data_IF_877664669299
#
_entry.id   IF_877664669299
#
_cell.length_a   1.000
_cell.length_b   1.000
_cell.length_c   1.000
_cell.angle_alpha   90.00
_cell.angle_beta   90.00
_cell.angle_gamma   90.00
#
_symmetry.space_group_name_H-M   'P 1'
#
loop_
_entity.id
_entity.type
_entity.pdbx_description
1 polymer ?
#
# COMPACT_ATOMS: atom_id res chain seq x y z
N UNK A 1 -43.30 -25.15 38.44
CA UNK A 1 -42.34 -25.45 37.27
C UNK A 1 -41.70 -26.69 38.65
N UNK A 2 -41.63 -27.83 38.22
CA UNK A 2 -40.79 -28.87 39.00
C UNK A 2 -39.24 -28.43 39.48
N UNK A 3 -38.78 -28.53 40.73
CA UNK A 3 -37.49 -28.77 41.24
C UNK A 3 -36.92 -28.52 40.29
N UNK A 4 -36.25 -29.80 39.77
CA UNK A 4 -36.38 -30.67 38.78
C UNK A 4 -35.57 -30.26 37.22
N UNK A 5 -36.66 -29.28 36.60
CA UNK A 5 -37.18 -28.37 35.79
C UNK A 5 -36.18 -27.01 35.98
N UNK A 6 -36.14 -26.87 37.09
CA UNK A 6 -35.30 -25.26 37.24
C UNK A 6 -34.10 -26.00 36.85
N UNK A 7 -33.23 -26.65 37.60
CA UNK A 7 -31.98 -27.59 37.83
C UNK A 7 -31.90 -27.70 36.39
N UNK A 8 -32.58 -28.39 35.67
CA UNK A 8 -31.94 -28.77 34.06
C UNK A 8 -31.82 -27.18 33.58
N UNK A 9 -32.48 -26.26 33.74
CA UNK A 9 -32.30 -25.01 33.05
C UNK A 9 -31.03 -24.37 33.03
N UNK A 10 -31.28 -24.08 34.89
CA UNK A 10 -29.65 -23.64 34.93
C UNK A 10 -28.69 -24.18 34.54
N UNK A 11 -28.47 -25.48 34.55
CA UNK A 11 -27.35 -26.42 34.38
C UNK A 11 -27.32 -25.73 32.43
N UNK A 12 -28.27 -25.90 31.84
CA UNK A 12 -28.08 -25.85 30.17
C UNK A 12 -27.62 -24.17 30.33
N UNK A 13 -27.74 -23.06 30.76
CA UNK A 13 -27.85 -22.04 30.99
C UNK A 13 -25.90 -22.12 31.42
N UNK A 14 -25.55 -21.91 32.37
CA UNK A 14 -24.46 -22.65 32.75
C UNK A 14 -23.60 -23.24 31.77
N UNK A 15 -23.66 -24.36 31.48
CA UNK A 15 -23.21 -24.91 30.10
C UNK A 15 -22.77 -24.22 28.76
N UNK A 16 -23.97 -23.27 28.35
CA UNK A 16 -23.93 -22.33 27.60
C UNK A 16 -22.95 -21.46 27.29
N UNK A 17 -22.88 -20.54 28.82
CA UNK A 17 -22.06 -19.53 29.09
C UNK A 17 -20.59 -20.42 29.20
N UNK A 18 -20.45 -21.14 29.24
CA UNK A 18 -18.77 -21.95 29.76
C UNK A 18 -18.35 -22.60 27.73
N UNK A 19 -19.31 -22.12 27.04
CA UNK A 19 -18.90 -22.40 25.11
C UNK A 19 -19.15 -21.26 24.88
N UNK A 20 -19.40 -19.81 25.21
CA UNK A 20 -18.77 -18.85 24.96
C UNK A 20 -17.62 -18.27 25.49
N UNK A 21 -17.15 -19.26 26.13
CA UNK A 21 -15.59 -18.60 27.10
C UNK A 21 -14.24 -19.57 26.33
N UNK A 22 -14.60 -19.89 24.60
CA UNK A 22 -13.54 -20.37 24.12
C UNK A 22 -13.17 -19.39 23.42
N UNK A 23 -12.69 -18.33 23.52
CA UNK A 23 -11.79 -17.58 22.22
C UNK A 23 -10.49 -18.00 22.23
N UNK A 24 -10.78 -18.48 20.87
CA UNK A 24 -9.66 -19.23 20.28
C UNK A 24 -8.31 -18.32 20.41
N UNK A 25 -7.48 -18.70 21.58
CA UNK A 25 -6.34 -18.20 21.66
C UNK A 25 -5.24 -18.22 20.51
N UNK A 26 -5.05 -19.06 19.29
CA UNK A 26 -4.41 -19.18 18.60
C UNK A 26 -5.32 -18.36 17.34
N UNK A 27 -6.22 -17.75 17.15
CA UNK A 27 -6.73 -16.73 16.32
C UNK A 27 -5.98 -16.05 16.01
N UNK A 28 -5.05 -15.80 14.93
CA UNK A 28 -4.61 -14.27 13.92
C UNK A 28 -5.73 -13.61 12.83
N UNK A 29 -5.79 -12.43 13.33
CA UNK A 29 -6.21 -12.02 12.27
C UNK A 29 -5.72 -11.91 10.78
N UNK A 30 -6.77 -12.54 9.79
CA UNK A 30 -6.51 -12.73 8.42
C UNK A 30 -6.09 -11.58 8.30
N UNK A 31 -6.55 -10.20 8.13
CA UNK A 31 -5.36 -8.89 8.10
C UNK A 31 -4.49 -8.60 7.87
N UNK A 32 -4.07 -8.52 9.59
CA UNK A 32 -2.57 -9.19 10.00
C UNK A 32 -1.59 -10.36 9.11
N UNK A 33 -2.47 -11.32 9.29
CA UNK A 33 -1.24 -12.82 8.34
C UNK A 33 -1.59 -11.70 6.70
N UNK A 34 -1.99 -11.46 6.26
CA UNK A 34 -1.90 -10.75 4.55
C UNK A 34 -0.57 -9.33 4.93
N UNK A 35 -0.56 -8.58 5.91
CA UNK A 35 -0.09 -7.39 5.94
C UNK A 35 1.52 -8.11 6.19
N UNK A 36 1.74 -9.27 7.17
CA UNK A 36 3.02 -9.70 7.49
C UNK A 36 3.62 -10.76 6.77
N UNK A 37 2.32 -10.77 5.49
CA UNK A 37 3.26 -11.83 4.64
C UNK A 37 3.61 -10.85 3.13
N UNK A 38 2.83 -9.85 2.73
CA UNK A 38 2.98 -8.61 1.49
C UNK A 38 3.93 -7.49 1.96
N UNK A 39 4.31 -7.26 2.98
CA UNK A 39 4.37 -5.75 3.49
C UNK A 39 6.04 -5.65 3.17
N UNK A 40 7.00 -6.85 3.24
CA UNK A 40 8.11 -6.83 2.92
C UNK A 40 8.49 -6.76 1.84
N UNK A 41 7.64 -7.19 1.09
CA UNK A 41 8.03 -6.75 -0.94
C UNK A 41 7.27 -5.66 -0.92
N UNK A 42 6.63 -4.71 -0.05
CA UNK A 42 6.37 -2.80 -0.36
C UNK A 42 7.38 -2.11 -0.36
N UNK A 43 7.81 -1.34 -0.96
CA UNK A 43 9.19 -0.61 -0.87
C UNK A 43 9.03 1.13 -0.77
N UNK A 44 9.80 1.85 -0.31
CA UNK A 44 9.24 3.09 -0.58
C UNK A 44 10.29 3.49 -1.90
N UNK A 45 9.83 4.66 -2.31
CA UNK A 45 10.78 4.88 -3.71
C UNK A 45 11.40 6.21 -3.49
N UNK A 46 12.31 7.04 -3.59
CA UNK A 46 12.84 7.98 -3.42
C UNK A 46 13.48 8.45 -4.59
N UNK A 47 12.81 10.17 -5.56
CA UNK A 47 13.25 10.16 -6.82
C UNK A 47 13.82 11.44 -6.20
N UNK A 48 14.67 11.64 -6.88
CA UNK A 48 15.49 13.37 -7.17
C UNK A 48 15.30 13.58 -8.37
N UNK A 49 15.13 15.30 -8.22
CA UNK A 49 15.08 15.77 -9.82
C UNK A 49 15.53 17.11 -9.50
N UNK A 50 16.59 17.57 -10.92
CA UNK A 50 17.05 18.84 -10.15
C UNK A 50 16.52 20.23 -11.34
N UNK A 51 14.85 20.30 -10.68
CA UNK A 51 14.17 20.93 -11.18
C UNK A 51 14.14 22.53 -10.63
N UNK A 52 13.81 23.52 -11.23
CA UNK A 52 13.94 25.00 -11.14
C UNK A 52 11.73 25.37 -10.40
N UNK A 53 10.59 23.90 -10.73
CA UNK A 53 9.51 24.10 -10.31
C UNK A 53 9.24 22.77 -9.73
N UNK A 54 8.06 23.08 -8.83
CA UNK A 54 7.34 22.42 -7.98
C UNK A 54 6.97 20.86 -8.50
N UNK A 55 8.08 19.87 -7.42
CA UNK A 55 6.94 18.12 -8.33
C UNK A 55 5.62 18.52 -7.66
N UNK A 56 4.45 17.53 -7.80
CA UNK A 56 3.43 17.24 -7.30
C UNK A 56 2.75 18.13 -6.32
N UNK A 57 2.36 19.23 -6.44
CA UNK A 57 1.76 20.20 -5.09
C UNK A 57 0.73 19.46 -4.27
N UNK A 58 0.53 18.29 -4.34
CA UNK A 58 -0.63 17.39 -3.69
C UNK A 58 0.65 16.68 -2.44
N UNK A 59 1.47 15.99 -3.37
CA UNK A 59 2.43 15.22 -2.36
C UNK A 59 2.99 16.09 -1.80
N UNK A 60 3.86 17.32 -1.95
CA UNK A 60 4.26 18.55 -0.91
C UNK A 60 3.73 18.36 -0.24
N UNK A 61 2.20 18.87 0.19
CA UNK A 61 1.19 19.40 0.78
C UNK A 61 1.26 18.05 1.91
N UNK A 62 0.69 17.38 1.22
CA UNK A 62 0.36 16.11 2.17
C UNK A 62 1.98 15.92 3.09
N UNK A 63 2.86 15.31 2.46
CA UNK A 63 3.92 14.35 3.13
C UNK A 63 4.43 15.92 4.60
N UNK A 64 4.46 17.45 4.28
CA UNK A 64 4.20 18.12 5.12
C UNK A 64 3.46 18.48 5.99
N UNK A 65 1.67 17.89 5.75
CA UNK A 65 1.13 18.25 6.88
C UNK A 65 1.04 16.85 7.42
N UNK A 66 0.81 15.09 7.38
CA UNK A 66 1.09 14.82 7.99
C UNK A 66 2.54 13.82 8.17
N UNK A 67 3.43 14.49 7.82
CA UNK A 67 5.29 13.84 8.32
C UNK A 67 5.85 14.65 9.26
N UNK A 68 5.59 16.25 8.88
CA UNK A 68 6.56 17.59 9.57
C UNK A 68 7.32 18.04 8.14
N UNK A 69 7.85 18.79 8.31
CA UNK A 69 8.84 19.76 7.30
C UNK A 69 10.40 18.81 7.71
N UNK A 70 10.71 18.13 8.51
CA UNK A 70 12.04 17.31 9.07
C UNK A 70 12.03 16.05 8.64
N UNK A 71 11.19 15.45 7.83
CA UNK A 71 10.70 14.09 7.11
C UNK A 71 11.13 14.96 5.63
N UNK A 72 11.21 15.76 5.48
CA UNK A 72 11.53 16.37 3.75
C UNK A 72 12.67 17.14 3.85
N UNK A 73 13.83 16.08 2.83
CA UNK A 73 15.20 16.70 2.79
C UNK A 73 15.45 18.34 2.58
N UNK A 74 16.39 19.26 3.68
CA UNK A 74 17.14 20.44 3.28
C UNK A 74 17.83 20.58 2.97
N UNK A 75 18.09 21.62 2.11
CA UNK A 75 19.49 22.14 1.59
C UNK A 75 19.07 23.05 -0.05
N UNK A 76 20.35 24.15 0.13
CA UNK A 76 20.00 24.94 -1.12
C UNK A 76 19.98 24.20 -2.34
N UNK A 77 19.64 24.72 -3.81
CA UNK A 77 19.11 24.06 -4.74
C UNK A 77 17.77 23.02 -4.48
N UNK A 78 16.57 23.39 -4.99
CA UNK A 78 15.93 22.69 -5.10
C UNK A 78 15.92 21.65 -5.82
N UNK A 79 16.78 20.04 -4.78
CA UNK A 79 16.25 18.86 -5.25
C UNK A 79 15.03 18.51 -4.83
N UNK A 80 13.94 18.69 -5.32
CA UNK A 80 12.82 18.24 -4.99
C UNK A 80 12.80 17.04 -5.08
N UNK A 81 12.76 16.16 -3.44
CA UNK A 81 12.36 14.44 -3.77
C UNK A 81 11.22 13.89 -3.53
N UNK A 82 10.78 13.42 -4.93
CA UNK A 82 9.07 12.83 -4.56
C UNK A 82 9.52 11.75 -4.05
N UNK A 83 8.23 10.99 -3.14
CA UNK A 83 8.09 9.77 -2.18
C UNK A 83 7.13 9.55 -2.99
N UNK A 84 7.14 8.33 -2.85
CA UNK A 84 6.47 7.33 -2.73
C UNK A 84 6.20 5.93 -2.52
N UNK A 85 5.36 4.75 -3.05
CA UNK A 85 5.65 3.18 -2.43
C UNK A 85 5.41 2.63 -3.81
N UNK A 86 6.16 1.57 -3.49
CA UNK A 86 5.75 0.20 -4.63
C UNK A 86 5.97 -1.50 -4.30
N UNK A 87 5.96 -1.88 -5.08
CA UNK A 87 5.60 -3.22 -4.73
C UNK A 87 6.92 -4.12 -5.73
N UNK A 88 7.64 -5.15 -5.30
CA UNK A 88 8.04 -6.13 -5.64
C UNK A 88 7.27 -7.35 -6.42
N UNK A 89 7.13 -7.16 -7.62
CA UNK A 89 6.07 -8.86 -8.70
C UNK A 89 7.40 -9.63 -9.11
N UNK A 90 8.34 -9.73 -9.14
CA UNK A 90 9.38 -10.30 -9.44
C UNK A 90 10.83 -10.41 -9.05
N UNK A 91 11.45 -12.04 -8.78
CA UNK A 91 12.28 -11.77 -7.98
C UNK A 91 13.84 -11.62 -8.43
N UNK A 92 13.59 -11.29 -10.11
CA UNK A 92 14.65 -10.48 -10.84
C UNK A 92 15.06 -8.78 -10.12
N UNK A 93 13.29 -8.79 -9.23
CA UNK A 93 14.06 -6.95 -8.71
C UNK A 93 13.26 -6.18 -9.54
N UNK A 94 11.93 -6.92 -10.42
CA UNK A 94 11.09 -5.76 -10.57
C UNK A 94 10.20 -5.13 -10.51
N UNK A 95 9.50 -3.92 -10.52
CA UNK A 95 8.79 -3.18 -9.21
C UNK A 95 8.17 -2.35 -9.93
N UNK A 96 6.63 -2.89 -9.73
CA UNK A 96 5.32 -1.95 -10.00
C UNK A 96 5.06 -0.38 -8.91
N UNK A 97 5.04 0.33 -9.62
CA UNK A 97 4.74 1.87 -8.69
C UNK A 97 4.17 3.09 -9.99
N UNK A 98 3.44 3.77 -9.17
CA UNK A 98 2.59 5.03 -10.37
C UNK A 98 3.83 5.50 -10.95
N UNK A 99 3.16 5.99 -12.07
CA UNK A 99 4.04 7.46 -13.40
C UNK A 99 4.30 7.82 -12.54
N UNK A 100 3.75 8.58 -12.03
CA UNK A 100 3.58 10.16 -11.42
C UNK A 100 5.12 10.07 -10.41
N UNK A 101 4.83 9.01 -9.81
CA UNK A 101 5.80 8.60 -9.16
C UNK A 101 7.70 8.77 -9.37
N UNK A 102 7.44 8.53 -10.54
CA UNK A 102 9.03 8.13 -10.98
C UNK A 102 9.20 9.54 -12.05
N UNK A 103 8.12 10.09 -12.61
CA UNK A 103 8.00 10.76 -13.92
C UNK A 103 9.15 11.33 -13.40
N UNK A 104 9.90 11.84 -14.76
CA UNK A 104 10.97 12.31 -15.09
C UNK A 104 12.44 12.75 -14.25
N UNK A 105 12.37 11.36 -13.12
CA UNK A 105 13.19 10.71 -12.25
C UNK A 105 15.00 11.21 -12.41
N UNK A 106 15.55 11.88 -12.32
CA UNK A 106 17.21 11.38 -12.37
C UNK A 106 18.13 10.49 -11.84
N UNK A 107 17.25 9.79 -10.98
CA UNK A 107 17.69 8.77 -9.89
C UNK A 107 16.43 8.16 -9.44
N UNK A 108 16.45 7.52 -9.09
CA UNK A 108 15.58 6.18 -7.94
C UNK A 108 16.13 5.72 -7.50
N UNK A 109 15.79 5.55 -6.15
CA UNK A 109 16.25 4.78 -5.34
C UNK A 109 15.21 4.03 -4.05
N UNK A 110 15.21 2.86 -3.85
CA UNK A 110 14.61 1.79 -3.35
C UNK A 110 14.90 2.14 -2.09
N UNK A 111 14.02 1.86 -1.00
CA UNK A 111 14.46 1.42 0.18
C UNK A 111 13.39 0.60 0.79
N UNK A 112 13.84 -0.65 0.63
CA UNK A 112 12.78 -1.88 1.41
C UNK A 112 12.53 -1.62 2.91
N UNK A 113 11.90 -2.18 3.68
CA UNK A 113 11.33 -2.15 5.26
C UNK A 113 12.80 -2.71 6.46
N UNK A 114 13.42 -2.98 5.71
CA UNK A 114 14.92 -3.73 6.46
C UNK A 114 15.91 -2.49 6.06
N UNK A 115 15.33 -1.32 6.02
CA UNK A 115 16.48 -0.38 5.71
C UNK A 115 17.93 -0.17 4.39
N UNK A 116 17.68 -1.82 3.46
CA UNK A 116 18.35 -1.73 2.51
C UNK A 116 17.95 -1.31 1.34
N UNK A 117 18.93 -0.57 0.80
CA UNK A 117 18.42 0.18 -0.08
C UNK A 117 19.45 0.06 -1.81
N UNK A 118 18.75 0.23 -2.90
CA UNK A 118 19.07 0.31 -4.09
C UNK A 118 18.59 1.06 -4.80
N UNK A 119 19.86 1.41 -6.32
CA UNK A 119 19.40 2.63 -7.02
C UNK A 119 18.21 1.65 -8.03
N UNK A 120 17.52 2.14 -8.54
CA UNK A 120 16.52 1.49 -9.55
C UNK A 120 16.89 1.92 -10.96
N UNK A 121 17.10 1.42 -11.95
CA UNK A 121 16.55 2.24 -13.55
C UNK A 121 14.78 1.89 -13.54
N UNK A 122 14.12 2.99 -14.38
CA UNK A 122 13.26 2.80 -15.19
C UNK A 122 13.27 1.85 -16.15
N UNK A 123 12.24 1.16 -16.78
CA UNK A 123 11.72 0.47 -17.23
C UNK A 123 11.46 0.62 -18.27
N UNK A 124 10.45 1.37 -18.08
CA UNK A 124 8.92 1.94 -18.69
C UNK A 124 7.58 1.84 -17.79
N UNK A 125 6.75 2.60 -18.93
CA UNK A 125 5.20 3.24 -18.12
C UNK A 125 4.68 3.60 -19.10
N UNK A 126 3.44 4.25 -18.42
CA UNK A 126 2.02 4.25 -19.20
C UNK A 126 1.76 5.72 -17.91
N UNK A 127 1.62 7.18 -19.13
CA UNK A 127 1.51 7.88 -18.11
C UNK A 127 -0.31 7.69 -18.19
N UNK A 128 -0.96 8.06 -19.23
CA UNK A 128 -2.27 7.62 -19.37
C UNK A 128 -2.97 6.58 -18.29
N UNK A 129 -2.32 5.41 -17.44
CA UNK A 129 -2.72 4.77 -17.03
C UNK A 129 -2.27 5.09 -15.28
N UNK A 130 -1.57 5.75 -15.58
CA UNK A 130 -0.47 6.44 -14.34
C UNK A 130 -0.13 4.60 -13.71
N UNK A 131 1.27 4.07 -14.36
CA UNK A 131 1.50 2.88 -14.22
C UNK A 131 3.28 2.89 -14.90
N UNK A 132 4.26 3.09 -13.45
CA UNK A 132 5.42 2.56 -14.26
C UNK A 132 6.26 0.82 -13.53
N UNK A 133 6.78 0.72 -14.12
CA UNK A 133 7.74 -0.58 -13.90
C UNK A 133 9.43 0.01 -13.73
N UNK A 134 9.87 -0.41 -12.60
CA UNK A 134 11.20 0.01 -12.39
C UNK A 134 12.39 -1.53 -11.90
N UNK A 135 13.44 -0.79 -12.28
CA UNK A 135 14.36 -2.57 -11.74
C UNK A 135 15.48 -2.12 -10.64
N UNK A 136 15.36 -2.76 -9.87
CA UNK A 136 16.70 -3.26 -8.90
C UNK A 136 17.48 -4.25 -9.72
N UNK A 137 18.90 -3.83 -9.07
CA UNK A 137 19.93 -5.15 -8.94
C UNK A 137 19.64 -5.83 -7.45
N UNK A 138 19.32 -6.94 -7.01
CA UNK A 138 19.20 -7.23 -5.28
C UNK A 138 20.47 -7.88 -5.09
N UNK A 139 21.67 -7.83 -5.84
CA UNK A 139 23.04 -7.91 -5.69
C UNK A 139 23.13 -9.50 -4.69
N UNK A 140 22.06 -10.28 -4.69
CA UNK A 140 22.38 -11.78 -4.09
C UNK A 140 21.18 -11.54 -2.90
N UNK A 141 20.01 -11.05 -2.82
CA UNK A 141 19.59 -10.48 -1.53
C UNK A 141 18.01 -11.38 -2.26
N UNK A 142 17.51 -12.28 -1.28
CA UNK A 142 16.24 -12.83 -1.44
C UNK A 142 15.61 -11.76 -1.59
N UNK A 143 14.47 -11.69 -2.60
CA UNK A 143 13.25 -10.59 -2.79
C UNK A 143 11.66 -11.44 -1.86
N UNK A 144 11.34 -10.66 -1.15
CA UNK A 144 9.69 -10.94 -1.18
C UNK A 144 9.20 -10.63 -2.58
N UNK A 145 8.03 -11.35 -3.00
CA UNK A 145 7.36 -10.81 -4.01
C UNK A 145 5.57 -10.84 -3.96
N UNK A 146 5.29 -10.00 -4.34
CA UNK A 146 3.46 -10.03 -4.57
C UNK A 146 3.06 -10.66 -5.64
N UNK A 147 2.09 -11.52 -5.91
CA UNK A 147 1.65 -12.15 -6.78
C UNK A 147 0.46 -11.45 -7.00
N UNK A 148 0.25 -11.79 -8.77
CA UNK A 148 -1.10 -10.71 -9.14
C UNK A 148 -2.63 -11.52 -8.66
N UNK A 149 -3.28 -11.00 -8.44
CA UNK A 149 -4.76 -11.78 -8.55
C UNK A 149 -5.31 -12.15 -10.19
N UNK A 150 -7.01 -12.41 -10.07
CA UNK A 150 -7.44 -11.52 -11.50
C UNK A 150 -8.83 -10.59 -11.40
N UNK A 151 -8.35 -9.50 -11.47
CA UNK A 151 -9.51 -8.50 -11.85
C UNK A 151 -10.54 -8.17 -12.07
N UNK A 152 -10.86 -9.89 -13.37
CA UNK A 152 -12.25 -10.09 -13.43
C UNK A 152 -13.02 -10.64 -12.55
N UNK A 153 -12.51 -11.33 -11.24
CA UNK A 153 -13.12 -12.17 -10.65
C UNK A 153 -13.48 -11.13 -9.31
N UNK A 154 -13.00 -10.18 -9.18
CA UNK A 154 -13.27 -8.82 -8.12
C UNK A 154 -14.89 -9.17 -7.92
N UNK A 155 -15.27 -9.23 -6.65
CA UNK A 155 -16.47 -8.59 -6.16
C UNK A 155 -16.58 -7.35 -5.41
N UNK A 156 -17.43 -6.47 -5.95
CA UNK A 156 -17.91 -5.78 -4.50
C UNK A 156 -18.31 -5.87 -3.17
N UNK A 157 -17.92 -5.40 -2.39
CA UNK A 157 -17.66 -5.87 -0.92
C UNK A 157 -16.71 -6.28 -0.16
N UNK A 158 -15.53 -6.67 -0.94
CA UNK A 158 -14.64 -7.81 -1.27
C UNK A 158 -13.63 -6.72 -0.05
N UNK A 159 -13.02 -6.96 0.78
CA UNK A 159 -11.92 -6.60 1.93
C UNK A 159 -10.80 -6.20 0.66
N UNK A 160 -10.45 -4.68 0.60
CA UNK A 160 -9.49 -3.80 0.25
C UNK A 160 -8.24 -3.66 1.59
N UNK A 161 -7.38 -4.10 1.38
CA UNK A 161 -6.04 -3.67 2.02
C UNK A 161 -5.03 -3.02 1.40
N UNK A 162 -4.85 -1.78 1.42
CA UNK A 162 -4.06 -0.67 0.73
C UNK A 162 -2.28 -0.85 2.09
N UNK A 163 -1.48 -0.93 0.71
CA UNK A 163 0.06 -0.91 1.98
C UNK A 163 0.97 -0.20 0.67
N UNK A 164 1.11 0.66 1.69
CA UNK A 164 2.51 1.36 1.68
C UNK A 164 3.66 1.75 2.24
N UNK A 165 4.58 2.03 1.46
CA UNK A 165 6.16 2.36 2.75
C UNK A 165 6.90 3.57 2.71
N UNK A 166 6.10 4.66 2.97
CA UNK A 166 6.01 6.48 3.03
C UNK A 166 7.42 6.46 3.33
N UNK A 167 7.89 5.97 4.40
CA UNK A 167 9.33 6.21 5.22
C UNK A 167 10.26 5.22 5.30
N UNK A 168 10.05 4.23 4.68
CA UNK A 168 10.68 3.30 4.48
C UNK A 168 11.36 2.40 5.56
N UNK A 169 11.05 2.71 6.85
CA UNK A 169 11.20 1.46 8.17
C UNK A 169 9.87 1.37 8.64
N UNK A 170 8.57 1.70 8.31
CA UNK A 170 7.48 1.68 8.48
C UNK A 170 6.52 1.54 7.54
N UNK A 171 5.54 0.41 7.25
CA UNK A 171 4.42 0.40 6.68
C UNK A 171 3.16 1.21 6.90
N UNK A 172 2.58 1.91 6.17
CA UNK A 172 1.21 2.23 6.44
C UNK A 172 0.56 1.36 5.93
N UNK A 173 -0.76 0.82 6.57
CA UNK A 173 -1.86 0.26 6.22
C UNK A 173 -3.22 0.68 6.27
N UNK A 174 -4.15 0.34 5.37
CA UNK A 174 -5.38 1.21 5.70
C UNK A 174 -6.69 0.05 4.85
N UNK A 175 -7.35 -0.24 5.54
CA UNK A 175 -8.40 -1.29 4.94
C UNK A 175 -10.03 -0.73 5.09
N UNK A 176 -10.54 -1.40 3.32
CA UNK A 176 -11.59 -0.93 3.60
C UNK A 176 -12.28 -2.44 2.59
N UNK A 177 -13.22 -1.68 1.20
CA UNK A 177 -13.81 -2.52 0.74
C UNK A 177 -13.80 -2.14 -0.27
N UNK A 178 -13.38 -3.14 -1.83
CA UNK A 178 -13.72 -3.35 -3.29
C UNK A 178 -15.66 -2.07 -3.29
N UNK A 179 -15.78 -1.01 -3.50
CA UNK A 179 -16.52 -0.13 -3.69
C UNK A 179 -17.49 -0.03 -5.21
N UNK A 180 -16.47 -0.37 -5.77
CA UNK A 180 -17.08 -0.11 -7.52
C UNK A 180 -15.70 -1.00 -8.33
N UNK A 181 -16.23 -0.55 -9.55
CA UNK A 181 -15.04 -1.68 -10.31
C UNK A 181 -15.62 -0.73 -11.96
N UNK A 182 -14.67 -0.75 -12.72
CA UNK A 182 -14.09 -0.26 -13.56
C UNK A 182 -14.66 1.38 -13.92
N UNK A 183 -14.29 1.86 -12.67
CA UNK A 183 -14.86 3.80 -12.91
C UNK A 183 -13.79 4.22 -13.70
N UNK A 184 -14.51 5.22 -14.60
CA UNK A 184 -14.10 6.34 -14.65
C UNK A 184 -14.29 7.85 -14.26
N UNK A 185 -13.02 8.05 -14.17
CA UNK A 185 -12.97 9.61 -13.20
C UNK A 185 -12.40 11.03 -14.14
N UNK A 186 -12.58 11.62 -14.63
CA UNK A 186 -11.98 13.08 -15.33
C UNK A 186 -10.90 13.30 -14.29
N UNK A 187 -9.82 14.17 -15.10
CA UNK A 187 -8.54 13.77 -14.37
C UNK A 187 -8.47 15.37 -13.90
N UNK A 188 -7.93 15.92 -13.27
CA UNK A 188 -8.18 17.28 -12.55
C UNK A 188 -7.29 18.20 -13.32
N UNK A 189 -6.20 17.99 -14.02
CA UNK A 189 -5.81 19.01 -14.95
C UNK A 189 -6.94 19.29 -16.37
N UNK A 190 -8.12 18.36 -16.57
CA UNK A 190 -9.09 18.59 -17.29
C UNK A 190 -8.61 17.25 -18.74
N UNK A 191 -7.13 17.24 -18.96
CA UNK A 191 -6.36 16.30 -19.99
C UNK A 191 -7.21 14.91 -20.57
N UNK A 192 -8.00 14.51 -19.62
CA UNK A 192 -8.83 13.58 -19.96
C UNK A 192 -9.49 12.69 -18.75
N UNK A 193 -9.72 11.48 -18.88
CA UNK A 193 -9.86 10.73 -17.88
C UNK A 193 -9.17 9.62 -17.36
N UNK A 194 -9.36 8.89 -15.84
CA UNK A 194 -8.57 7.79 -15.07
C UNK A 194 -9.73 6.79 -15.90
N UNK A 195 -9.44 5.42 -16.36
CA UNK A 195 -10.44 4.48 -16.98
C UNK A 195 -10.47 3.23 -16.30
N UNK A 196 -11.06 2.42 -16.21
CA UNK A 196 -10.88 1.34 -15.50
C UNK A 196 -10.65 0.92 -14.02
N UNK A 197 -10.59 1.90 -12.91
CA UNK A 197 -10.08 2.07 -11.61
C UNK A 197 -11.10 1.03 -11.18
N UNK A 198 -10.45 1.12 -9.81
CA UNK A 198 -11.18 0.22 -8.88
C UNK A 198 -11.19 1.15 -8.02
N UNK A 199 -12.42 1.04 -7.14
CA UNK A 199 -12.64 2.10 -6.28
C UNK A 199 -12.75 1.75 -4.62
N UNK A 200 -12.21 1.70 -3.56
CA UNK A 200 -12.28 1.33 -2.54
C UNK A 200 -12.69 2.12 -1.74
N UNK A 201 -12.87 2.23 -0.33
CA UNK A 201 -13.26 2.77 0.58
C UNK A 201 -12.23 2.75 1.82
N UNK A 202 -11.10 2.02 1.78
CA UNK A 202 -9.74 1.65 2.15
C UNK A 202 -9.37 3.60 1.33
N UNK A 203 -8.53 3.77 2.60
CA UNK A 203 -7.93 5.55 2.50
C UNK A 203 -6.35 5.43 1.85
N UNK A 204 -7.01 5.61 0.66
CA UNK A 204 -5.66 5.84 -0.40
C UNK A 204 -4.97 7.16 -0.49
N UNK A 205 -3.42 7.44 -0.26
CA UNK A 205 -3.36 8.78 -0.33
C UNK A 205 -1.83 8.41 -0.98
N UNK A 206 -1.05 9.98 -0.76
CA UNK A 206 0.74 9.28 -1.31
C UNK A 206 1.07 9.04 -0.55
N UNK A 207 1.12 8.60 0.88
CA UNK A 207 1.93 7.23 1.53
C UNK A 207 1.71 6.42 1.10
N UNK A 208 0.70 6.26 0.15
CA UNK A 208 0.64 4.34 0.19
C UNK A 208 0.45 4.39 -1.72
N UNK A 209 0.33 5.33 -2.39
CA UNK A 209 0.52 5.71 -3.74
C UNK A 209 1.37 4.75 -3.99
N UNK A 210 1.29 4.04 -5.24
CA UNK A 210 2.36 2.88 -5.80
C UNK A 210 1.96 1.54 -5.19
N UNK A 211 1.92 1.46 -4.07
CA UNK A 211 2.31 0.46 -3.20
C UNK A 211 1.31 -0.90 -3.58
#
# INVERSE_FOLDING_TARGET
MSRKRVIFIVLLLVASLISFGYVNPDYESPIVKVVKESAPAVVKIDVSKTTYTSFDPFMDEFFRKFFGEDEIPWGLKRRTTAIGSGFVFDEKGYILTNEHVVHNAESITVTFLDGSKFRATYIGGDEELDIAVIKIDPKGKELKVLEFGDSDKLEIGEWAIAIGNPLGLQHTVTIGVVSALHRKIPKPDGSGYYTDLIQTDAAINPGNSGG
#
